data_IF_175939950978
#
_entry.id   IF_175939950978
#
_cell.length_a   1.000
_cell.length_b   1.000
_cell.length_c   1.000
_cell.angle_alpha   90.00
_cell.angle_beta   90.00
_cell.angle_gamma   90.00
#
_symmetry.space_group_name_H-M   'P 1'
#
loop_
_entity.id
_entity.type
_entity.pdbx_description
1 polymer ?
#
# COMPACT_ATOMS: atom_id res chain seq x y z
N UNK A 1 -4.72 35.53 14.57
CA UNK A 1 -3.93 34.85 14.03
C UNK A 1 -2.54 34.40 15.23
N UNK A 2 -2.82 33.29 15.49
CA UNK A 2 -1.63 32.44 16.05
C UNK A 2 -1.86 31.15 15.74
N UNK A 3 -0.81 30.75 14.55
CA UNK A 3 -0.56 29.28 14.75
C UNK A 3 0.68 28.98 14.99
N UNK A 4 1.12 28.01 15.68
CA UNK A 4 2.18 26.94 16.02
C UNK A 4 3.24 27.16 15.24
N UNK A 5 3.91 28.05 16.52
CA UNK A 5 5.67 28.02 16.44
C UNK A 5 5.74 26.33 17.01
N UNK A 6 5.11 25.39 17.68
CA UNK A 6 5.07 24.16 18.10
C UNK A 6 5.05 23.00 16.91
N UNK A 7 4.07 23.26 16.26
CA UNK A 7 3.81 21.99 15.37
C UNK A 7 4.67 22.29 14.33
N UNK A 8 4.72 23.47 13.60
CA UNK A 8 6.14 23.59 12.64
C UNK A 8 7.70 22.80 13.01
N UNK A 9 7.80 23.41 13.94
CA UNK A 9 9.16 22.73 14.49
C UNK A 9 9.13 20.90 14.43
N UNK A 10 7.91 20.15 14.62
CA UNK A 10 7.59 18.73 14.91
C UNK A 10 7.49 18.00 13.55
N UNK A 11 6.96 19.15 12.60
CA UNK A 11 7.16 18.68 11.30
C UNK A 11 8.08 19.09 10.20
N UNK A 12 9.31 19.66 10.42
CA UNK A 12 10.38 20.14 9.85
C UNK A 12 11.59 18.71 10.60
N UNK A 13 11.29 18.41 12.11
CA UNK A 13 11.75 17.29 12.15
C UNK A 13 11.93 16.28 11.98
N UNK A 14 10.55 15.85 11.77
CA UNK A 14 10.04 14.20 11.01
C UNK A 14 10.68 14.43 9.63
N UNK A 15 10.46 15.04 8.70
CA UNK A 15 10.24 15.05 7.46
C UNK A 15 11.93 15.10 7.13
N UNK A 16 12.86 15.67 8.13
CA UNK A 16 14.56 15.52 7.99
C UNK A 16 15.18 14.45 8.49
N UNK A 17 14.01 13.62 9.63
CA UNK A 17 14.57 12.17 9.52
C UNK A 17 14.69 11.00 8.38
N UNK A 18 13.34 11.54 7.70
CA UNK A 18 13.05 10.72 6.40
C UNK A 18 13.85 11.37 5.38
N UNK A 19 14.05 12.58 4.91
CA UNK A 19 15.22 12.60 4.22
C UNK A 19 16.15 11.87 4.19
N UNK A 20 16.77 10.86 6.01
CA UNK A 20 18.04 10.72 5.68
C UNK A 20 17.88 9.11 5.23
N UNK A 21 18.87 8.20 4.96
CA UNK A 21 18.77 6.63 5.21
C UNK A 21 18.26 6.46 6.99
N UNK A 22 16.97 5.52 6.53
CA UNK A 22 16.78 4.93 7.65
C UNK A 22 16.94 3.49 7.82
N UNK A 23 17.04 3.03 8.74
CA UNK A 23 17.21 1.52 9.41
C UNK A 23 16.43 1.05 10.08
N UNK A 24 16.20 -0.22 10.34
CA UNK A 24 15.34 -1.23 11.05
C UNK A 24 15.17 -0.48 12.72
N UNK A 25 15.96 -0.16 13.33
CA UNK A 25 15.84 0.27 14.56
C UNK A 25 15.44 1.73 14.56
N UNK A 26 15.71 2.76 13.32
CA UNK A 26 14.79 4.01 13.36
C UNK A 26 13.83 3.93 12.98
N UNK A 27 13.07 2.26 12.70
CA UNK A 27 11.73 2.57 11.99
C UNK A 27 10.87 1.93 13.83
N UNK A 28 11.86 1.69 14.51
CA UNK A 28 10.90 0.89 15.62
C UNK A 28 11.14 2.22 16.49
N UNK A 29 12.10 3.06 16.54
CA UNK A 29 11.65 4.37 17.15
C UNK A 29 10.51 5.12 16.72
N UNK A 30 10.61 5.43 15.32
CA UNK A 30 9.79 6.64 14.96
C UNK A 30 8.31 5.90 15.59
N UNK A 31 7.61 4.58 14.90
CA UNK A 31 7.09 3.91 15.09
C UNK A 31 6.59 4.32 16.99
N UNK A 32 7.18 3.76 17.61
CA UNK A 32 7.02 4.00 19.14
C UNK A 32 6.63 5.32 19.40
N UNK A 33 7.61 6.48 19.37
CA UNK A 33 7.18 7.81 19.05
C UNK A 33 5.86 8.73 18.50
N UNK A 34 5.35 8.08 17.12
CA UNK A 34 4.06 7.97 16.66
C UNK A 34 2.89 7.45 17.71
N UNK A 35 3.13 6.53 17.74
CA UNK A 35 2.56 5.47 18.56
C UNK A 35 1.98 5.92 20.23
N UNK A 36 2.82 6.45 20.59
CA UNK A 36 2.65 7.28 22.06
C UNK A 36 2.36 8.85 21.87
N UNK A 37 1.70 9.31 20.31
CA UNK A 37 1.24 10.51 20.46
C UNK A 37 -0.50 10.52 20.48
N UNK A 38 -0.75 10.77 21.30
CA UNK A 38 -2.03 10.62 21.42
C UNK A 38 -3.33 11.70 20.51
N UNK A 39 -2.81 12.68 20.25
CA UNK A 39 -3.70 13.37 19.63
C UNK A 39 -3.61 13.46 18.02
N UNK A 40 -2.93 11.93 17.48
CA UNK A 40 -2.45 11.77 16.43
C UNK A 40 -1.62 12.59 15.47
N UNK A 41 -1.21 14.01 15.88
CA UNK A 41 -0.54 14.85 14.90
C UNK A 41 0.69 14.23 14.44
N UNK A 42 1.10 13.17 15.21
CA UNK A 42 2.73 13.04 14.51
C UNK A 42 2.15 12.17 13.24
N UNK A 43 0.92 11.22 13.20
CA UNK A 43 0.31 10.64 12.18
C UNK A 43 0.00 11.16 11.51
N UNK A 44 -0.54 12.31 11.36
CA UNK A 44 -1.24 13.41 10.18
C UNK A 44 -0.31 14.04 9.25
N UNK A 45 1.10 14.22 9.94
CA UNK A 45 2.30 14.47 9.28
C UNK A 45 3.01 13.34 8.95
N UNK A 46 2.53 12.29 9.41
CA UNK A 46 3.55 11.25 8.41
C UNK A 46 2.79 10.67 7.38
N UNK A 47 1.37 11.12 7.49
CA UNK A 47 0.44 10.73 6.33
C UNK A 47 0.29 12.18 5.20
N UNK A 48 0.85 13.39 5.92
CA UNK A 48 1.07 14.36 4.69
C UNK A 48 3.00 14.27 4.20
N UNK A 49 3.60 13.67 4.28
CA UNK A 49 4.90 13.12 3.86
C UNK A 49 4.57 11.72 3.02
N UNK A 50 3.72 11.15 3.17
CA UNK A 50 3.97 10.05 2.35
C UNK A 50 3.67 10.68 0.82
N UNK A 51 3.17 11.83 0.97
CA UNK A 51 2.71 12.60 -0.75
C UNK A 51 4.47 14.12 -1.04
N UNK A 52 4.86 13.54 -0.13
CA UNK A 52 6.33 14.62 -0.29
C UNK A 52 6.45 14.71 -1.75
N UNK A 53 7.30 15.37 -2.27
CA UNK A 53 7.95 15.62 -3.68
C UNK A 53 9.41 15.34 -3.69
N UNK A 54 9.95 14.95 -2.44
CA UNK A 54 11.35 14.62 -2.49
C UNK A 54 11.00 12.39 -2.21
N UNK A 55 11.05 11.87 -3.41
CA UNK A 55 10.86 10.31 -3.28
C UNK A 55 11.50 9.70 -1.83
N UNK A 56 12.34 10.18 -1.13
CA UNK A 56 13.31 9.06 -0.39
C UNK A 56 12.18 9.75 0.87
N UNK A 57 11.49 10.85 0.78
CA UNK A 57 10.93 11.29 2.05
C UNK A 57 9.44 10.26 2.15
N UNK A 58 8.98 10.39 0.88
CA UNK A 58 7.67 9.48 0.37
C UNK A 58 8.07 8.05 0.26
N UNK A 59 8.98 7.58 0.00
CA UNK A 59 9.07 6.25 0.10
C UNK A 59 9.47 5.76 1.85
N UNK A 60 10.22 6.92 2.62
CA UNK A 60 10.21 6.22 3.77
C UNK A 60 9.06 6.34 4.61
N UNK A 61 8.28 7.16 4.27
CA UNK A 61 6.99 7.85 4.77
C UNK A 61 6.19 6.37 4.90
N UNK A 62 5.92 5.85 3.43
CA UNK A 62 4.82 4.54 3.30
C UNK A 62 5.67 3.49 4.18
N UNK A 63 6.95 3.17 4.42
CA UNK A 63 7.67 2.19 4.72
C UNK A 63 7.79 2.02 6.38
N UNK A 64 7.76 3.47 6.75
CA UNK A 64 6.93 3.78 8.28
C UNK A 64 5.62 3.27 8.64
N UNK A 65 4.54 3.60 7.96
CA UNK A 65 3.24 3.05 7.68
C UNK A 65 2.94 1.57 7.82
N UNK A 66 4.14 0.99 7.11
CA UNK A 66 3.42 -0.54 7.13
C UNK A 66 4.41 -1.03 8.22
N UNK A 67 4.92 -0.97 9.27
CA UNK A 67 5.48 -1.16 10.41
C UNK A 67 4.76 -0.41 11.88
N UNK A 68 3.44 0.29 11.28
CA UNK A 68 3.01 0.79 12.65
C UNK A 68 1.83 -0.55 12.66
N UNK A 69 1.39 -0.29 14.08
CA UNK A 69 0.36 -1.50 14.93
C UNK A 69 -1.11 -1.11 14.32
N UNK A 70 -1.78 -2.33 14.23
CA UNK A 70 -3.22 -2.74 13.78
C UNK A 70 -4.00 -0.92 13.77
N UNK A 71 -3.96 -0.42 14.97
CA UNK A 71 -4.71 0.46 15.41
C UNK A 71 -4.59 1.61 14.81
N UNK A 72 -3.19 2.18 14.75
CA UNK A 72 -2.76 3.15 14.02
C UNK A 72 -3.18 2.59 12.52
N UNK A 73 -2.92 1.72 11.82
CA UNK A 73 -2.72 1.28 10.33
C UNK A 73 -4.54 1.59 10.08
N UNK A 74 -5.57 1.30 11.15
CA UNK A 74 -6.97 1.05 11.06
C UNK A 74 -6.77 3.13 10.93
N UNK A 75 -6.19 4.13 11.29
CA UNK A 75 -6.57 5.30 10.70
C UNK A 75 -6.57 5.51 9.42
N UNK A 76 -5.93 4.81 8.58
CA UNK A 76 -5.70 4.77 7.07
C UNK A 76 -7.01 4.32 6.73
N UNK A 77 -7.92 3.86 7.22
CA UNK A 77 -9.15 3.39 6.52
C UNK A 77 -9.97 4.55 5.86
N UNK A 78 -10.36 5.08 6.19
CA UNK A 78 -10.92 6.74 5.81
C UNK A 78 -10.56 6.65 4.49
N UNK A 79 -8.84 6.56 4.37
CA UNK A 79 -8.08 7.19 3.20
C UNK A 79 -7.63 6.03 2.13
N UNK A 80 -8.80 5.22 2.40
CA UNK A 80 -8.41 4.28 1.35
C UNK A 80 -7.90 4.87 -0.55
N UNK A 81 -9.48 5.50 -1.03
CA UNK A 81 -9.32 6.01 -1.88
C UNK A 81 -7.75 6.65 -2.46
N UNK A 82 -7.17 7.82 -1.20
CA UNK A 82 -6.54 8.33 -2.01
C UNK A 82 -4.95 7.55 -1.83
N UNK A 83 -5.15 6.71 -1.12
CA UNK A 83 -4.14 5.44 -1.08
C UNK A 83 -3.68 4.69 -2.33
N UNK A 84 -5.41 4.34 -2.79
CA UNK A 84 -5.25 3.85 -4.51
C UNK A 84 -4.68 4.55 -5.28
N UNK A 85 -4.94 5.72 -5.48
CA UNK A 85 -4.77 6.89 -6.01
C UNK A 85 -3.29 7.09 -6.04
N UNK A 86 -2.37 7.32 -5.61
CA UNK A 86 -1.24 6.84 -5.31
C UNK A 86 -0.12 6.44 -5.46
N UNK A 87 -0.90 4.76 -4.79
CA UNK A 87 -0.32 3.45 -5.64
C UNK A 87 -0.39 3.70 -7.29
N UNK A 88 -1.46 4.54 -7.91
CA UNK A 88 -1.80 4.05 -9.40
C UNK A 88 -0.94 5.27 -10.06
N UNK A 89 -0.20 6.67 -9.42
CA UNK A 89 0.24 7.65 -9.85
C UNK A 89 1.68 7.98 -9.31
N UNK A 90 1.87 7.13 -8.35
CA UNK A 90 3.37 7.03 -7.97
C UNK A 90 4.67 6.67 -9.32
N UNK A 91 5.77 7.30 -9.69
CA UNK A 91 6.36 6.93 -10.12
C UNK A 91 8.39 5.85 -9.21
N UNK A 92 7.51 5.72 -8.05
CA UNK A 92 8.20 4.82 -7.18
C UNK A 92 7.30 3.68 -7.17
N UNK A 93 8.51 2.52 -8.11
CA UNK A 93 8.31 1.32 -7.54
C UNK A 93 8.23 0.68 -5.90
N UNK A 94 9.12 1.43 -5.26
CA UNK A 94 9.30 1.21 -3.95
C UNK A 94 7.85 1.55 -3.27
N UNK A 95 7.69 2.83 -3.28
CA UNK A 95 6.54 3.57 -2.62
C UNK A 95 5.44 2.62 -2.88
N UNK A 96 4.87 2.25 -4.10
CA UNK A 96 3.93 1.48 -4.76
C UNK A 96 3.69 0.14 -4.15
N UNK A 97 4.94 -0.11 -3.98
CA UNK A 97 4.92 -1.86 -3.60
C UNK A 97 4.24 -1.15 -1.91
N UNK A 98 4.78 -0.49 -1.10
CA UNK A 98 4.48 -0.33 0.32
C UNK A 98 2.75 0.60 0.25
N UNK A 99 2.68 1.02 -0.88
CA UNK A 99 1.29 1.03 -0.77
C UNK A 99 0.21 0.28 -1.07
N UNK A 100 0.43 -0.64 -1.75
CA UNK A 100 -0.18 -2.10 -2.51
C UNK A 100 0.09 -2.92 -1.11
N UNK A 101 0.82 -2.90 -0.19
CA UNK A 101 1.06 -3.16 0.95
C UNK A 101 -0.32 -3.20 1.95
N UNK A 102 -0.18 -1.80 2.22
CA UNK A 102 -0.91 -0.95 3.24
C UNK A 102 -2.19 -1.41 2.69
N UNK A 103 -2.72 -1.35 1.35
CA UNK A 103 -3.99 -1.53 0.47
C UNK A 103 -4.46 -2.70 0.74
N UNK A 104 -3.55 -4.09 0.46
CA UNK A 104 -3.96 -5.63 1.61
C UNK A 104 -4.44 -5.72 2.78
N UNK A 105 -4.25 -4.64 3.69
CA UNK A 105 -4.49 -4.96 5.58
C UNK A 105 -6.22 -4.03 5.32
N UNK A 106 -6.55 -3.69 4.19
CA UNK A 106 -7.39 -2.47 4.25
C UNK A 106 -8.93 -3.34 4.42
N UNK A 107 -9.84 -2.97 5.60
CA UNK A 107 -11.35 -3.88 5.58
C UNK A 107 -11.81 -3.45 3.76
N UNK A 108 -11.20 -3.72 2.62
CA UNK A 108 -12.13 -3.62 1.11
C UNK A 108 -13.29 -4.01 1.35
N UNK A 109 -14.57 -3.45 1.49
CA UNK A 109 -15.55 -3.76 1.11
C UNK A 109 -16.22 -3.21 -0.27
N UNK A 110 -17.76 -3.71 -0.76
CA UNK A 110 -19.10 -3.44 -1.82
C UNK A 110 -18.87 -2.40 -2.20
N UNK A 111 -18.97 -1.75 -1.12
CA UNK A 111 -19.62 -0.24 -1.25
C UNK A 111 -18.24 1.28 -1.51
N UNK A 112 -16.94 0.31 -1.53
CA UNK A 112 -15.55 1.04 -1.86
C UNK A 112 -15.22 0.23 -2.95
N UNK A 113 -15.54 -0.08 -3.96
CA UNK A 113 -15.02 -0.76 -5.50
C UNK A 113 -14.74 0.38 -6.14
N UNK A 114 -13.53 0.22 -6.55
CA UNK A 114 -12.97 1.21 -7.74
C UNK A 114 -12.71 0.54 -8.55
N UNK A 115 -13.66 0.53 -9.71
CA UNK A 115 -13.07 -0.75 -10.66
C UNK A 115 -11.78 0.15 -11.43
N UNK A 116 -11.30 1.51 -11.63
CA UNK A 116 -10.22 1.71 -12.16
C UNK A 116 -9.25 1.61 -11.49
N UNK A 117 -9.06 0.97 -10.20
CA UNK A 117 -7.87 0.39 -9.21
C UNK A 117 -8.18 -1.30 -9.44
N UNK A 118 -9.21 -1.67 -9.78
CA UNK A 118 -8.97 -3.40 -10.26
C UNK A 118 -8.41 -3.53 -11.60
N UNK A 119 -8.42 -2.35 -12.72
CA UNK A 119 -8.42 -2.31 -13.46
C UNK A 119 -6.60 -2.22 -13.45
N UNK A 120 -6.08 -1.42 -12.75
CA UNK A 120 -4.77 -1.23 -12.18
C UNK A 120 -3.94 -2.60 -11.97
N UNK A 121 -4.55 -3.26 -10.61
CA UNK A 121 -3.95 -4.32 -10.38
C UNK A 121 -4.28 -5.73 -11.46
N UNK A 122 -4.68 -5.80 -12.16
CA UNK A 122 -4.92 -6.76 -13.22
C UNK A 122 -3.94 -6.38 -14.13
N UNK A 123 -3.93 -5.30 -14.52
CA UNK A 123 -2.56 -4.81 -15.32
C UNK A 123 -1.32 -5.16 -14.98
N UNK A 124 -0.95 -4.98 -13.55
CA UNK A 124 -0.19 -5.07 -12.83
C UNK A 124 0.61 -6.28 -12.99
N UNK A 125 0.05 -7.30 -12.33
CA UNK A 125 0.11 -8.39 -12.28
C UNK A 125 0.44 -9.19 -13.42
N UNK A 126 0.06 -8.85 -14.83
CA UNK A 126 0.92 -9.67 -16.04
C UNK A 126 1.62 -9.14 -16.57
N UNK A 127 1.92 -7.59 -15.81
CA UNK A 127 2.93 -6.49 -16.49
C UNK A 127 4.60 -7.42 -16.33
N UNK A 128 5.26 -7.63 -17.16
CA UNK A 128 6.31 -8.06 -16.70
C UNK A 128 7.90 -6.89 -16.79
N UNK A 129 7.14 -5.27 -16.64
CA UNK A 129 7.81 -4.90 -16.21
C UNK A 129 7.82 -4.10 -14.49
N UNK A 130 6.91 -4.63 -14.23
CA UNK A 130 6.40 -4.76 -12.76
C UNK A 130 7.52 -5.44 -11.81
N UNK A 131 8.00 -5.07 -10.56
CA UNK A 131 8.26 -5.97 -9.56
C UNK A 131 7.79 -7.38 -9.40
N UNK A 132 8.07 -8.49 -8.99
CA UNK A 132 7.78 -9.57 -8.34
C UNK A 132 6.46 -9.46 -7.34
N UNK A 133 7.44 -8.42 -6.60
CA UNK A 133 6.75 -7.71 -4.81
C UNK A 133 5.13 -7.26 -5.56
N UNK A 134 5.06 -6.36 -6.55
CA UNK A 134 4.07 -5.31 -6.95
C UNK A 134 2.90 -6.55 -7.93
N UNK A 135 3.28 -7.19 -8.54
CA UNK A 135 2.42 -8.39 -9.01
C UNK A 135 1.83 -9.23 -8.30
N UNK A 136 2.63 -9.61 -6.92
CA UNK A 136 1.86 -10.58 -6.21
C UNK A 136 0.74 -10.12 -5.54
N UNK A 137 1.28 -8.74 -5.26
CA UNK A 137 0.16 -7.75 -3.53
C UNK A 137 -0.84 -7.45 -5.32
N UNK A 138 -1.01 -7.11 -6.31
CA UNK A 138 -1.70 -7.02 -7.71
C UNK A 138 -2.79 -7.74 -7.63
N UNK A 139 -2.16 -9.69 -7.63
CA UNK A 139 -2.95 -10.13 -7.74
C UNK A 139 -3.85 -10.56 -6.63
N UNK A 140 -3.35 -10.49 -5.49
CA UNK A 140 -4.01 -10.13 -4.01
C UNK A 140 -5.06 -9.36 -4.27
N UNK A 141 -4.88 -7.41 -4.70
CA UNK A 141 -6.02 -6.74 -4.02
C UNK A 141 -7.05 -7.37 -5.39
N UNK A 142 -6.59 -7.60 -6.25
CA UNK A 142 -7.45 -8.26 -7.45
C UNK A 142 -8.83 -9.17 -6.78
N UNK A 143 -8.02 -10.34 -6.34
CA UNK A 143 -8.70 -11.42 -5.58
C UNK A 143 -9.26 -10.44 -4.21
N UNK A 144 -9.32 -9.40 -3.88
CA UNK A 144 -9.55 -9.59 -2.52
C UNK A 144 -10.95 -8.24 -3.12
N UNK A 145 -10.73 -7.74 -4.16
CA UNK A 145 -11.87 -6.76 -4.68
C UNK A 145 -12.76 -7.89 -5.52
N UNK A 146 -12.66 -8.80 -6.37
CA UNK A 146 -13.43 -9.39 -7.27
C UNK A 146 -14.10 -10.61 -5.98
N UNK A 147 -13.48 -11.04 -5.05
CA UNK A 147 -14.35 -12.32 -4.17
C UNK A 147 -15.87 -10.83 -3.54
N UNK A 148 -15.78 -9.55 -3.53
CA UNK A 148 -17.28 -8.95 -3.45
C UNK A 148 -18.51 -9.64 -4.31
N UNK A 149 -17.72 -9.76 -5.71
CA UNK A 149 -19.00 -9.83 -6.34
C UNK A 149 -18.62 -11.53 -7.64
N UNK A 150 -19.74 -12.21 -7.59
CA UNK A 150 -19.14 -13.47 -8.18
C UNK A 150 -18.98 -13.76 -9.36
N UNK A 151 -19.39 -12.57 -10.09
CA UNK A 151 -19.37 -12.74 -11.89
C UNK A 151 -17.64 -12.00 -12.04
N UNK A 152 -17.21 -11.00 -11.04
CA UNK A 152 -15.73 -10.81 -11.11
C UNK A 152 -15.10 -11.80 -10.26
N UNK A 153 -15.36 -12.32 -9.17
CA UNK A 153 -14.83 -13.28 -8.95
C UNK A 153 -14.48 -14.99 -10.20
N UNK A 154 -15.49 -15.06 -11.22
CA UNK A 154 -15.54 -16.01 -11.56
C UNK A 154 -14.23 -15.75 -13.24
N UNK A 155 -14.77 -14.25 -13.65
CA UNK A 155 -13.70 -13.58 -14.27
C UNK A 155 -12.40 -13.65 -13.66
N UNK A 156 -12.10 -13.59 -12.82
CA UNK A 156 -10.45 -13.13 -12.13
C UNK A 156 -10.21 -14.35 -12.17
N UNK A 157 -11.12 -15.82 -11.88
CA UNK A 157 -10.57 -17.37 -11.70
C UNK A 157 -9.81 -17.52 -13.05
N UNK A 158 -10.72 -17.27 -13.99
CA UNK A 158 -10.56 -17.67 -15.35
C UNK A 158 -9.11 -16.61 -15.56
N UNK A 159 -8.91 -15.87 -15.48
CA UNK A 159 -7.72 -14.96 -16.09
C UNK A 159 -6.48 -15.58 -15.13
N UNK A 160 -6.79 -15.91 -13.87
CA UNK A 160 -5.17 -16.57 -13.23
C UNK A 160 -5.34 -17.71 -13.64
N UNK A 161 -6.23 -18.65 -14.03
CA UNK A 161 -5.55 -20.02 -14.97
C UNK A 161 -4.67 -19.76 -16.24
N UNK A 162 -5.13 -18.60 -17.32
CA UNK A 162 -4.93 -18.26 -18.53
C UNK A 162 -3.01 -17.58 -18.02
N UNK A 163 -2.55 -16.96 -16.59
CA UNK A 163 -1.46 -16.68 -16.55
C UNK A 163 0.10 -16.97 -16.95
N UNK A 164 -0.19 -18.58 -16.73
CA UNK A 164 1.17 -19.18 -17.22
C UNK A 164 1.28 -19.31 -19.25
N UNK A 165 0.01 -18.85 -19.98
CA UNK A 165 0.28 -18.55 -20.89
C UNK A 165 0.78 -17.81 -21.75
N UNK A 166 0.55 -16.67 -20.66
CA UNK A 166 1.39 -15.73 -21.38
C UNK A 166 2.91 -15.21 -21.30
N UNK A 167 3.56 -15.85 -20.00
CA UNK A 167 4.61 -15.80 -19.90
C UNK A 167 5.03 -17.12 -19.00
N UNK A 168 6.06 -17.91 -18.68
CA UNK A 168 6.85 -18.08 -17.38
C UNK A 168 6.52 -17.41 -15.89
N UNK A 169 5.97 -17.77 -15.12
CA UNK A 169 5.73 -17.37 -13.73
C UNK A 169 7.27 -18.07 -12.77
N UNK A 170 7.45 -16.70 -12.44
CA UNK A 170 8.01 -17.23 -11.15
C UNK A 170 7.66 -17.98 -9.86
N UNK A 171 8.58 -19.09 -9.17
CA UNK A 171 8.13 -19.30 -8.47
C UNK A 171 6.84 -18.60 -7.08
N UNK A 172 7.31 -17.30 -7.07
CA UNK A 172 6.47 -16.42 -6.09
C UNK A 172 5.31 -16.09 -6.64
N UNK A 173 4.72 -15.83 -7.57
CA UNK A 173 3.82 -15.70 -8.34
C UNK A 173 3.12 -17.18 -8.58
N UNK A 174 3.41 -17.97 -8.75
CA UNK A 174 2.93 -19.52 -8.73
C UNK A 174 2.33 -19.78 -7.35
N UNK A 175 3.37 -19.51 -6.42
CA UNK A 175 2.64 -19.94 -5.10
C UNK A 175 1.46 -18.85 -4.38
N UNK A 176 1.62 -17.27 -5.17
CA UNK A 176 0.66 -16.55 -4.88
C UNK A 176 -0.83 -16.98 -5.82
N UNK A 177 -0.50 -17.18 -6.45
CA UNK A 177 -2.03 -17.74 -7.80
C UNK A 177 -2.67 -18.47 -7.17
N UNK A 178 -1.71 -20.36 -6.76
CA UNK A 178 -2.13 -21.28 -6.02
C UNK A 178 -2.94 -21.10 -4.90
N UNK A 179 -2.22 -19.88 -4.08
CA UNK A 179 -3.08 -19.93 -2.62
C UNK A 179 -4.61 -19.05 -3.30
N UNK A 180 -4.15 -18.34 -3.68
CA UNK A 180 -5.46 -17.81 -3.86
C UNK A 180 -6.47 -18.55 -5.04
N UNK A 181 -5.93 -19.40 -5.49
CA UNK A 181 -7.14 -20.21 -6.60
C UNK A 181 -7.92 -21.23 -5.67
N UNK A 182 -7.32 -21.75 -4.24
CA UNK A 182 -7.29 -22.64 -3.20
C UNK A 182 -8.25 -21.57 -2.06
N UNK A 183 -8.48 -20.17 -2.28
CA UNK A 183 -9.32 -19.72 -1.55
C UNK A 183 -10.92 -19.40 -2.58
N UNK A 184 -10.37 -19.67 -4.05
CA UNK A 184 -11.74 -19.77 -4.99
C UNK A 184 -12.53 -21.20 -4.90
N UNK A 185 -11.66 -21.82 -4.85
CA UNK A 185 -12.40 -23.55 -4.91
C UNK A 185 -12.52 -23.60 -3.53
#
# INVERSE_FOLDING_TARGET
>A
MHVDMAETDNSHNLRNRLLGRIHENDIHELCHVIQCCEDHSLLEQLYTLLFDSEKRVADNAAWLFTHLDAAHQGWLYPKCDELMQEAMSTSSETKRRLLLTLLVAQPLCEDNLRTDFLDFCMNQMISSGSSVGVRVLSMKLSFLLCRLYPELLAEFSSALEMLDDTSPLTPALRVARKNILKKIH
#
